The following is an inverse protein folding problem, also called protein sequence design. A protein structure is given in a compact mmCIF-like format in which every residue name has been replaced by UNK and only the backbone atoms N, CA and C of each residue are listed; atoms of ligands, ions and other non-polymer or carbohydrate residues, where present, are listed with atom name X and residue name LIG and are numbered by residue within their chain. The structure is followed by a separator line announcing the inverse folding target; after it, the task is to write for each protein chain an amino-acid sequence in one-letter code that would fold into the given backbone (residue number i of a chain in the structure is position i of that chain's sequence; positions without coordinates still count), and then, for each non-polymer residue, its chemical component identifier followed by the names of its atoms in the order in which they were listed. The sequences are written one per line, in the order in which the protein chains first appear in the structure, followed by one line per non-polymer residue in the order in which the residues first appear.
data_IF_022172335203
#
_entry.id   IF_022172335203
#
_cell.length_a   1.000
_cell.length_b   1.000
_cell.length_c   1.000
_cell.angle_alpha   90.00
_cell.angle_beta   90.00
_cell.angle_gamma   90.00
#
_symmetry.space_group_name_H-M   'P 1'
#
loop_
_entity.id
_entity.type
_entity.pdbx_description
1 polymer ?
#
# COMPACT_ATOMS: atom_id res chain seq x y z
N UNK A 1 -21.52 -24.97 12.04
CA UNK A 1 -21.43 -25.05 10.01
C UNK A 1 -22.62 -23.85 10.33
N UNK A 2 -22.14 -22.75 10.14
CA UNK A 2 -22.81 -21.31 10.04
C UNK A 2 -23.76 -21.52 8.48
N UNK A 3 -25.61 -22.02 8.56
CA UNK A 3 -26.24 -21.80 7.89
C UNK A 3 -27.46 -21.39 7.60
N UNK A 4 -27.37 -19.70 8.71
CA UNK A 4 -28.21 -18.86 8.86
C UNK A 4 -28.02 -17.65 7.98
N UNK A 5 -28.15 -16.93 6.69
CA UNK A 5 -28.32 -15.63 6.78
C UNK A 5 -28.12 -14.36 7.76
N UNK A 6 -28.79 -14.57 9.10
CA UNK A 6 -28.75 -14.00 9.77
C UNK A 6 -27.70 -14.14 10.63
N UNK A 7 -26.49 -14.97 10.60
CA UNK A 7 -25.66 -15.38 11.40
C UNK A 7 -24.40 -13.81 11.81
N UNK A 8 -24.64 -13.19 12.95
CA UNK A 8 -23.66 -12.32 13.11
C UNK A 8 -22.43 -12.40 12.65
N UNK A 9 -21.68 -13.08 12.30
CA UNK A 9 -20.42 -13.35 11.39
C UNK A 9 -20.70 -12.63 10.06
N UNK A 10 -21.34 -13.52 9.93
CA UNK A 10 -21.88 -12.74 8.05
C UNK A 10 -22.95 -11.70 7.57
N UNK A 11 -23.18 -10.92 8.70
CA UNK A 11 -23.59 -9.48 9.11
C UNK A 11 -22.35 -8.51 9.46
N UNK A 12 -21.37 -9.27 9.84
CA UNK A 12 -19.90 -8.49 9.90
C UNK A 12 -19.31 -8.33 9.11
N UNK A 13 -19.26 -9.18 8.28
CA UNK A 13 -18.48 -9.66 6.67
C UNK A 13 -19.22 -8.11 5.66
N UNK A 14 -20.51 -8.34 5.93
CA UNK A 14 -21.34 -7.60 5.33
C UNK A 14 -21.08 -5.87 5.27
N UNK A 15 -20.88 -5.44 6.96
CA UNK A 15 -20.57 -4.19 7.36
C UNK A 15 -19.90 -3.59 7.30
N UNK A 16 -18.21 -4.55 7.14
CA UNK A 16 -17.12 -4.50 6.85
C UNK A 16 -16.59 -4.11 5.10
N UNK A 17 -17.21 -4.28 4.61
CA UNK A 17 -17.28 -3.93 3.26
C UNK A 17 -17.41 -1.88 2.94
N UNK A 18 -18.24 -1.08 3.73
CA UNK A 18 -18.32 -0.43 4.07
C UNK A 18 -17.28 0.26 4.83
N UNK A 19 -16.54 1.43 4.37
CA UNK A 19 -15.84 2.17 5.18
C UNK A 19 -15.79 2.68 6.93
N UNK A 20 -17.30 3.59 6.73
CA UNK A 20 -17.78 3.81 8.23
C UNK A 20 -17.45 2.16 8.89
N UNK A 21 -18.10 1.00 8.83
CA UNK A 21 -17.44 -0.03 9.79
C UNK A 21 -16.47 -0.65 10.10
N UNK A 22 -15.48 -0.22 8.61
CA UNK A 22 -13.96 -0.43 8.86
C UNK A 22 -13.53 0.70 9.93
N UNK A 23 -13.70 1.86 10.03
CA UNK A 23 -13.64 2.71 10.73
C UNK A 23 -13.91 2.50 12.16
N UNK A 24 -15.18 2.45 11.97
CA UNK A 24 -15.70 1.97 13.65
C UNK A 24 -15.34 1.04 14.60
N UNK A 25 -15.34 -0.25 13.94
CA UNK A 25 -14.60 -1.14 14.21
C UNK A 25 -13.80 -1.85 14.51
N UNK A 26 -12.59 -0.69 13.69
CA UNK A 26 -11.39 -0.98 13.78
C UNK A 26 -10.60 -2.23 13.44
N UNK A 27 -11.95 -3.10 12.11
CA UNK A 27 -11.40 -3.85 11.27
C UNK A 27 -11.22 -3.83 10.23
N UNK A 28 -11.24 -4.81 9.47
CA UNK A 28 -10.63 -5.13 8.01
C UNK A 28 -11.40 -6.41 7.59
N UNK A 29 -11.83 -6.99 6.65
CA UNK A 29 -12.06 -8.16 5.85
C UNK A 29 -11.02 -7.89 4.43
N UNK A 30 -10.84 -9.47 4.29
CA UNK A 30 -10.06 -10.01 3.20
C UNK A 30 -10.88 -11.30 2.75
N UNK A 31 -10.84 -11.58 1.35
CA UNK A 31 -11.57 -12.26 0.45
C UNK A 31 -10.24 -13.06 -0.27
N UNK A 32 -10.64 -14.49 -0.10
CA UNK A 32 -9.81 -14.76 -0.94
C UNK A 32 -8.43 -15.99 -0.16
N UNK A 33 -7.92 -17.34 -0.29
CA UNK A 33 -6.88 -17.88 -0.04
C UNK A 33 -5.36 -17.09 0.02
N UNK A 34 -4.88 -16.47 -0.91
CA UNK A 34 -3.84 -15.86 -0.93
C UNK A 34 -3.60 -15.23 0.05
N UNK A 35 -5.03 -14.06 0.48
CA UNK A 35 -4.87 -12.74 1.02
C UNK A 35 -4.81 -13.36 2.59
N UNK A 36 -5.80 -14.50 3.27
CA UNK A 36 -5.24 -15.08 4.54
C UNK A 36 -3.93 -15.93 4.56
N UNK A 37 -3.47 -16.66 3.90
CA UNK A 37 -2.18 -16.96 3.85
C UNK A 37 -1.20 -15.67 3.59
N UNK A 38 -1.28 -14.81 3.22
CA UNK A 38 -0.44 -13.21 3.47
C UNK A 38 -0.57 -12.90 4.78
N UNK A 39 -1.54 -12.75 5.47
CA UNK A 39 -2.09 -12.20 7.24
C UNK A 39 -1.22 -13.99 7.78
N UNK A 40 -1.42 -14.83 7.64
CA UNK A 40 -0.99 -15.99 8.58
C UNK A 40 0.35 -15.79 8.45
N UNK A 41 1.39 -16.05 7.19
CA UNK A 41 2.81 -15.68 7.18
C UNK A 41 3.34 -14.78 7.24
N UNK A 42 2.50 -13.37 7.55
CA UNK A 42 3.21 -11.94 8.41
C UNK A 42 2.64 -11.71 10.01
N UNK A 43 2.39 -13.47 10.18
CA UNK A 43 1.90 -13.49 11.99
C UNK A 43 0.69 -12.68 12.80
N UNK A 44 -0.13 -12.35 11.56
CA UNK A 44 -1.65 -11.87 11.99
C UNK A 44 -2.42 -12.50 12.14
N UNK A 45 -3.40 -12.79 13.12
CA UNK A 45 -3.99 -13.64 13.30
C UNK A 45 -5.44 -12.97 13.18
N UNK A 46 -6.39 -13.51 12.28
CA UNK A 46 -7.38 -13.32 11.98
C UNK A 46 -8.69 -13.44 13.63
N UNK A 47 -9.43 -12.17 13.86
CA UNK A 47 -11.01 -12.07 14.50
C UNK A 47 -11.53 -13.70 14.09
N UNK A 48 -11.76 -13.58 12.97
CA UNK A 48 -13.06 -14.57 12.11
C UNK A 48 -12.45 -14.93 10.94
N UNK A 49 -12.33 -16.31 10.84
CA UNK A 49 -11.79 -17.60 9.77
C UNK A 49 -13.24 -17.91 9.21
N UNK A 50 -13.71 -17.37 8.33
CA UNK A 50 -14.89 -18.51 6.86
C UNK A 50 -14.29 -19.00 6.04
N UNK A 51 -14.04 -20.64 6.14
CA UNK A 51 -13.77 -21.23 5.48
C UNK A 51 -15.44 -22.30 4.68
N UNK A 52 -15.29 -21.93 3.35
CA UNK A 52 -16.68 -22.63 2.41
C UNK A 52 -16.55 -24.14 2.92
N UNK A 53 -17.51 -24.60 3.49
CA UNK A 53 -17.62 -26.09 3.17
C UNK A 53 -16.97 -26.91 4.67
N UNK A 54 -16.40 -25.97 5.40
CA UNK A 54 -15.23 -26.50 6.96
C UNK A 54 -16.78 -26.13 8.23
N UNK A 55 -16.75 -23.89 8.12
CA UNK A 55 -17.43 -23.52 9.28
C UNK A 55 -18.61 -22.53 8.48
N UNK A 56 -18.69 -22.76 7.46
CA UNK A 56 -19.69 -22.16 6.53
C UNK A 56 -20.26 -22.50 5.27
N UNK A 57 -21.92 -22.63 5.28
CA UNK A 57 -22.15 -23.35 4.10
C UNK A 57 -21.40 -22.13 2.52
N UNK A 58 -21.37 -22.91 1.74
CA UNK A 58 -20.55 -22.11 0.31
C UNK A 58 -21.39 -21.25 -0.15
N UNK A 59 -22.64 -21.38 -0.51
CA UNK A 59 -23.52 -20.42 -1.01
C UNK A 59 -23.78 -18.73 0.20
N UNK A 60 -24.16 -19.37 1.29
CA UNK A 60 -23.69 -17.93 2.07
C UNK A 60 -22.43 -17.32 2.11
N UNK A 61 -21.40 -17.91 2.17
CA UNK A 61 -19.76 -17.31 2.05
C UNK A 61 -19.92 -16.72 1.02
N UNK A 62 -20.48 -16.90 -0.38
CA UNK A 62 -20.78 -16.15 -1.90
C UNK A 62 -21.69 -15.18 -1.68
N UNK A 63 -22.73 -15.30 -0.99
CA UNK A 63 -23.29 -13.81 -0.73
C UNK A 63 -23.01 -13.23 -0.24
N UNK A 64 -22.17 -13.06 0.64
CA UNK A 64 -21.09 -12.05 1.94
C UNK A 64 -19.66 -11.68 0.72
N UNK A 65 -19.80 -12.05 -0.05
CA UNK A 65 -18.75 -11.58 -0.76
C UNK A 65 -18.70 -10.52 -2.15
N UNK A 66 -17.72 -9.92 -2.36
CA UNK A 66 -17.50 -8.88 -3.32
C UNK A 66 -16.90 -9.47 -4.36
N UNK A 67 -16.62 -10.53 -4.69
CA UNK A 67 -15.96 -10.84 -5.52
C UNK A 67 -16.73 -11.40 -6.60
N UNK A 68 -16.61 -11.59 -8.12
CA UNK A 68 -17.33 -12.16 -9.18
C UNK A 68 -17.70 -13.64 -8.79
N UNK A 69 -16.08 -14.29 -8.33
CA UNK A 69 -16.19 -15.75 -8.02
C UNK A 69 -15.94 -16.00 -6.67
N UNK A 70 -16.57 -16.36 -5.56
CA UNK A 70 -16.94 -16.38 -4.45
C UNK A 70 -15.70 -17.20 -4.06
N UNK A 71 -14.93 -16.83 -3.07
CA UNK A 71 -13.71 -17.12 -2.49
C UNK A 71 -13.82 -18.11 -1.49
N UNK A 72 -13.59 -18.77 -1.09
CA UNK A 72 -13.23 -19.92 -0.29
C UNK A 72 -13.30 -19.90 1.06
N UNK A 73 -12.23 -18.59 0.94
CA UNK A 73 -12.15 -18.00 2.00
C UNK A 73 -12.66 -16.33 2.90
N UNK A 74 -12.82 -16.49 3.58
CA UNK A 74 -13.20 -14.84 4.16
C UNK A 74 -12.45 -14.63 5.52
N UNK A 75 -11.38 -13.69 5.75
CA UNK A 75 -10.70 -13.09 6.97
C UNK A 75 -11.29 -12.35 7.58
N UNK A 76 -11.44 -11.66 8.58
CA UNK A 76 -11.69 -10.66 9.44
C UNK A 76 -10.85 -10.18 10.51
N UNK A 77 -9.99 -9.46 9.76
CA UNK A 77 -8.45 -8.75 11.03
C UNK A 77 -8.54 -7.68 11.72
N UNK A 78 -7.98 -7.29 12.58
CA UNK A 78 -7.80 -6.19 13.62
C UNK A 78 -7.02 -5.29 12.57
N UNK A 79 -7.73 -3.74 12.08
CA UNK A 79 -6.28 -2.94 11.67
C UNK A 79 -5.12 -2.38 12.71
N UNK A 80 -5.26 -2.52 14.20
CA UNK A 80 -4.52 -2.41 15.14
C UNK A 80 -3.46 -3.34 15.09
N UNK A 81 -3.47 -4.37 14.21
CA UNK A 81 -2.09 -5.45 14.27
C UNK A 81 -1.38 -5.57 12.58
N UNK A 82 -1.65 -4.18 11.73
CA UNK A 82 -1.13 -4.13 10.66
C UNK A 82 0.27 -3.14 11.11
N UNK A 83 1.13 -3.33 10.37
CA UNK A 83 2.73 -3.04 10.52
C UNK A 83 2.47 -1.41 10.55
N UNK A 84 3.56 -0.87 11.46
CA UNK A 84 3.54 0.85 11.66
C UNK A 84 4.44 1.09 11.91
N UNK A 85 5.06 2.31 11.11
CA UNK A 85 6.19 2.95 11.43
C UNK A 85 6.63 3.14 10.06
N UNK A 86 8.36 3.41 10.26
CA UNK A 86 9.24 4.03 9.30
C UNK A 86 10.01 3.25 8.53
N UNK A 87 10.10 3.04 7.04
CA UNK A 87 11.15 2.53 6.07
C UNK A 87 12.43 3.80 6.18
N UNK A 88 13.57 2.80 5.92
CA UNK A 88 14.73 3.89 5.61
C UNK A 88 14.66 4.46 3.97
N UNK A 89 13.38 3.86 3.19
CA UNK A 89 12.53 4.47 2.15
C UNK A 89 11.68 4.13 2.25
N UNK A 90 10.89 5.75 1.98
CA UNK A 90 9.23 5.65 2.07
C UNK A 90 8.54 5.97 1.31
N UNK A 91 7.36 5.67 0.64
CA UNK A 91 6.59 6.68 -0.71
C UNK A 91 5.55 7.11 0.24
N UNK A 92 5.73 8.54 0.41
CA UNK A 92 4.96 9.62 0.30
C UNK A 92 3.53 9.95 -0.46
N UNK A 93 2.74 9.12 -0.34
CA UNK A 93 1.09 9.75 -1.24
C UNK A 93 0.38 10.50 -1.10
N UNK A 94 0.31 11.93 -1.91
CA UNK A 94 0.20 12.88 -1.48
C UNK A 94 -1.48 13.01 -2.46
N UNK A 95 -2.85 12.05 -1.86
CA UNK A 95 -3.98 12.04 -2.27
C UNK A 95 -4.96 11.39 -3.17
N UNK A 96 -3.52 10.17 -3.63
CA UNK A 96 -3.80 9.21 -4.37
C UNK A 96 -4.94 8.41 -4.23
N UNK A 97 -6.04 8.37 -5.12
CA UNK A 97 -7.21 8.37 -4.61
C UNK A 97 -7.92 6.75 -5.35
N UNK A 98 -7.23 6.46 -6.61
CA UNK A 98 -7.63 5.04 -7.00
C UNK A 98 -7.10 3.76 -6.11
N UNK A 99 -7.90 3.30 -5.01
CA UNK A 99 -7.52 2.42 -4.49
C UNK A 99 -6.78 1.31 -5.33
N UNK A 100 -6.51 1.15 -6.90
CA UNK A 100 -6.04 -0.08 -7.53
C UNK A 100 -4.11 0.65 -7.26
N UNK A 101 -4.16 2.27 -7.70
CA UNK A 101 -3.24 2.29 -7.81
C UNK A 101 -2.27 2.59 -6.22
N UNK A 102 -3.11 3.00 -5.05
CA UNK A 102 -3.05 2.55 -3.66
C UNK A 102 -2.47 1.08 -3.41
N UNK A 103 -2.96 -0.09 -3.86
CA UNK A 103 -2.61 -1.32 -3.82
C UNK A 103 -1.22 -1.60 -4.18
N UNK A 104 -1.25 -1.02 -5.49
CA UNK A 104 0.10 -1.69 -6.40
C UNK A 104 1.07 -0.78 -5.75
N UNK A 105 0.90 0.20 -5.29
CA UNK A 105 2.48 1.30 -4.31
C UNK A 105 2.66 0.29 -3.13
N UNK A 106 1.58 0.08 -2.43
CA UNK A 106 1.95 -1.28 -1.10
C UNK A 106 2.36 -1.84 -1.29
N UNK A 107 2.12 -2.77 -3.05
CA UNK A 107 2.97 -4.16 -2.93
C UNK A 107 4.20 -3.57 -4.10
N UNK A 108 4.12 -3.02 -4.59
CA UNK A 108 5.85 -1.96 -4.69
C UNK A 108 6.83 -1.89 -3.45
N UNK A 109 6.04 -1.25 -2.56
CA UNK A 109 7.18 -0.44 -1.44
C UNK A 109 7.46 -1.61 -0.71
N UNK A 110 6.25 -3.11 -0.22
CA UNK A 110 6.62 -4.62 -0.01
C UNK A 110 7.75 -5.50 -0.79
N UNK A 111 7.89 -5.33 -1.89
CA UNK A 111 9.19 -5.80 -2.89
C UNK A 111 9.94 -5.40 -2.63
N UNK A 112 10.32 -4.07 -2.83
CA UNK A 112 11.74 -3.26 -2.54
C UNK A 112 12.01 -2.34 -0.81
N UNK A 113 11.39 -3.47 0.41
CA UNK A 113 11.35 -3.18 1.51
C UNK A 113 10.90 -1.36 1.68
N UNK A 114 10.17 -1.16 1.34
CA UNK A 114 10.00 0.28 2.05
C UNK A 114 8.49 0.43 2.46
N UNK A 115 8.55 1.95 3.15
CA UNK A 115 7.50 2.18 4.27
C UNK A 115 6.10 3.10 2.84
N UNK A 116 4.93 2.80 3.33
CA UNK A 116 4.01 3.95 2.93
C UNK A 116 3.49 5.01 3.67
N UNK A 117 3.95 5.98 3.83
CA UNK A 117 2.78 7.10 3.95
C UNK A 117 1.76 7.68 3.83
N UNK A 118 0.64 8.03 4.06
CA UNK A 118 -0.46 8.64 3.27
C UNK A 118 -0.99 10.33 3.80
N UNK A 119 -1.46 10.91 3.05
CA UNK A 119 -2.18 12.42 3.33
C UNK A 119 -3.73 11.81 3.43
N UNK A 120 -4.13 12.59 4.10
CA UNK A 120 -5.50 12.58 4.03
C UNK A 120 -6.14 13.04 2.81
N UNK A 121 -7.06 12.12 2.16
CA UNK A 121 -7.67 12.00 0.34
C UNK A 121 -7.09 10.93 -0.05
N UNK A 122 -6.40 10.05 -0.14
CA UNK A 122 -5.79 8.59 -0.23
C UNK A 122 -7.24 8.04 -0.25
N UNK A 123 -7.02 7.06 -0.91
CA UNK A 123 -8.09 5.68 -0.80
C UNK A 123 -7.63 5.30 0.32
N UNK A 124 -8.94 4.69 0.46
CA UNK A 124 -8.38 3.37 2.22
C UNK A 124 -7.80 2.25 1.77
N UNK A 125 -6.35 1.92 2.31
CA UNK A 125 -5.55 0.85 2.11
C UNK A 125 -6.23 -0.63 2.71
N UNK A 126 -7.64 0.03 3.41
CA UNK A 126 -8.03 -1.52 4.12
C UNK A 126 -9.48 -1.40 3.55
N UNK A 127 -9.63 -0.76 2.27
CA UNK A 127 -11.06 -0.94 1.28
C UNK A 127 -10.41 -2.51 0.80
N UNK A 128 -11.45 -3.03 0.06
CA UNK A 128 -11.51 -4.33 -0.90
C UNK A 128 -10.59 -4.53 -2.11
N UNK A 129 -10.63 -3.15 -2.42
CA UNK A 129 -10.08 -2.88 -4.28
C UNK A 129 -8.75 -2.86 -3.68
N UNK A 130 -8.05 -2.27 -2.50
CA UNK A 130 -6.85 -1.66 -2.37
C UNK A 130 -6.14 -2.83 -1.83
N UNK A 131 -6.75 -3.79 -0.88
CA UNK A 131 -6.19 -5.46 -0.15
C UNK A 131 -6.00 -5.82 -1.26
N UNK A 132 -6.93 -6.10 -2.36
CA UNK A 132 -6.57 -7.25 -3.72
C UNK A 132 -5.47 -6.25 -4.17
N UNK A 133 -5.30 -5.51 -4.77
CA UNK A 133 -4.43 -4.95 -5.78
C UNK A 133 -2.81 -5.33 -4.92
N UNK A 134 -3.05 -5.13 -3.73
CA UNK A 134 -1.84 -5.17 -2.37
C UNK A 134 -1.07 -6.63 -2.43
N UNK A 135 -1.84 -7.50 -2.68
CA UNK A 135 -1.41 -8.83 -2.61
C UNK A 135 -1.06 -9.50 -1.75
N UNK A 136 -1.66 -8.94 -0.62
CA UNK A 136 -1.14 -9.33 0.99
C UNK A 136 0.13 -8.52 1.38
N UNK A 137 0.57 -7.62 0.83
CA UNK A 137 1.61 -6.52 0.97
C UNK A 137 1.14 -5.40 2.40
N UNK A 138 -0.06 -5.43 2.34
CA UNK A 138 -0.29 -4.44 3.46
C UNK A 138 -0.15 -5.05 4.96
N UNK A 139 0.23 -6.30 4.94
CA UNK A 139 0.41 -7.21 6.27
C UNK A 139 2.19 -6.85 6.37
N UNK A 140 2.94 -6.67 5.60
CA UNK A 140 4.11 -6.36 5.81
C UNK A 140 4.77 -5.40 5.79
N UNK A 141 4.16 -4.59 4.78
CA UNK A 141 4.18 -2.36 4.50
C UNK A 141 4.00 -1.94 6.02
N UNK A 142 4.76 -0.93 6.63
CA UNK A 142 4.24 -0.31 7.61
C UNK A 142 3.93 0.77 7.09
N UNK A 143 2.52 0.98 7.43
CA UNK A 143 1.98 2.47 6.77
C UNK A 143 1.81 3.50 8.47
N UNK A 144 2.10 4.50 7.79
CA UNK A 144 2.11 6.01 8.76
C UNK A 144 1.45 7.43 8.01
N UNK A 145 1.37 8.07 8.41
CA UNK A 145 0.79 9.41 8.33
C UNK A 145 1.50 10.52 7.58
N UNK A 146 1.49 11.30 6.08
CA UNK A 146 2.03 11.81 5.53
C UNK A 146 3.36 12.36 5.97
N UNK A 147 2.87 13.29 7.17
CA UNK A 147 3.19 14.15 7.64
C UNK A 147 4.81 13.23 8.83
N UNK A 148 4.60 12.16 9.13
CA UNK A 148 5.31 11.23 9.72
C UNK A 148 5.91 10.99 9.15
N UNK A 149 6.72 10.83 7.99
CA UNK A 149 7.84 9.98 7.02
C UNK A 149 8.98 10.93 7.38
N UNK A 150 10.05 10.56 7.72
CA UNK A 150 11.22 10.94 8.00
C UNK A 150 12.36 10.59 7.29
N UNK A 151 13.43 11.67 6.98
CA UNK A 151 14.08 11.52 5.97
C UNK A 151 14.24 12.67 5.06
N UNK A 152 15.18 12.85 3.44
CA UNK A 152 14.90 13.39 2.61
C UNK A 152 14.12 13.15 1.82
N UNK A 153 13.23 14.49 1.62
CA UNK A 153 11.93 14.31 0.59
C UNK A 153 12.20 14.55 -0.44
N UNK A 154 11.93 13.61 -1.49
CA UNK A 154 12.38 13.85 -3.16
C UNK A 154 10.82 14.07 -3.84
N UNK A 155 10.37 15.01 -3.77
CA UNK A 155 9.08 15.22 -5.18
C UNK A 155 9.56 14.72 -5.97
N UNK A 156 8.93 13.70 -7.14
CA UNK A 156 8.86 13.02 -7.87
C UNK A 156 7.67 13.85 -8.67
N UNK A 157 8.46 14.34 -10.04
CA UNK A 157 7.24 15.42 -10.58
C UNK A 157 7.73 14.74 -11.89
N UNK A 158 6.81 15.23 -13.61
CA UNK A 158 6.23 14.50 -14.55
C UNK A 158 7.36 14.76 -15.32
N UNK A 159 8.04 16.55 -14.85
CA UNK A 159 8.85 17.92 -15.64
C UNK A 159 10.05 18.37 -14.67
N UNK A 160 10.80 18.93 -15.51
CA UNK A 160 11.23 20.19 -14.95
C UNK A 160 12.33 19.77 -13.17
N UNK A 161 12.19 18.54 -13.09
CA UNK A 161 12.78 17.81 -11.85
C UNK A 161 14.73 17.33 -12.61
N UNK A 162 15.63 17.02 -11.99
CA UNK A 162 16.68 16.74 -11.64
C UNK A 162 16.35 15.06 -11.71
N UNK A 163 16.97 14.51 -13.15
CA UNK A 163 16.63 13.23 -13.61
C UNK A 163 17.14 12.09 -12.15
N UNK A 164 16.28 11.68 -12.02
CA UNK A 164 16.11 10.95 -10.66
C UNK A 164 17.47 9.46 -10.51
N UNK A 165 17.89 9.22 -11.80
CA UNK A 165 19.49 8.37 -11.99
C UNK A 165 20.62 9.28 -11.46
N UNK A 166 20.49 10.86 -11.91
CA UNK A 166 21.20 11.15 -11.49
C UNK A 166 21.34 11.84 -9.91
N UNK A 167 20.27 12.13 -9.36
CA UNK A 167 20.61 12.43 -7.90
C UNK A 167 21.58 11.51 -7.02
N UNK A 168 21.83 12.16 -5.89
CA UNK A 168 22.80 11.65 -4.85
C UNK A 168 21.83 11.69 -3.61
N UNK A 169 21.30 10.40 -3.57
CA UNK A 169 20.29 10.54 -2.37
C UNK A 169 21.52 9.48 -1.33
N UNK A 170 21.49 9.64 0.50
CA UNK A 170 21.81 9.40 1.21
C UNK A 170 21.10 8.56 2.74
N UNK A 171 21.02 8.23 3.13
CA UNK A 171 20.29 8.09 4.73
C UNK A 171 19.07 7.78 4.11
N UNK A 172 18.05 8.21 4.34
CA UNK A 172 16.78 7.67 4.49
C UNK A 172 16.15 8.63 3.56
N UNK A 173 15.04 8.28 2.67
CA UNK A 173 14.40 9.32 1.63
C UNK A 173 12.83 8.94 1.42
N UNK A 174 12.37 9.94 1.65
CA UNK A 174 10.55 10.03 1.48
C UNK A 174 10.53 10.55 -0.19
N UNK A 175 10.22 9.37 -1.14
CA UNK A 175 9.78 9.79 -1.91
C UNK A 175 8.01 9.71 -2.36
N UNK A 176 7.74 11.64 -2.81
CA UNK A 176 6.84 12.06 -2.37
C UNK A 176 6.01 12.04 -4.32
N UNK A 177 5.02 11.20 -4.03
CA UNK A 177 3.96 11.39 -5.27
C UNK A 177 2.71 11.89 -4.93
N UNK A 178 2.27 12.88 -6.16
CA UNK A 178 0.89 13.34 -5.96
C UNK A 178 -0.04 12.42 -6.38
N UNK A 179 -1.40 13.00 -6.64
CA UNK A 179 -2.34 12.50 -6.96
C UNK A 179 -2.44 12.58 -8.52
N UNK A 180 -3.09 11.44 -9.25
CA UNK A 180 -2.95 10.88 -10.91
C UNK A 180 -3.76 12.84 -11.45
N UNK A 181 -4.67 13.41 -10.95
CA UNK A 181 -5.13 14.11 -11.92
C UNK A 181 -4.51 15.65 -11.82
N UNK A 182 -3.79 15.97 -10.63
CA UNK A 182 -3.64 17.36 -10.51
C UNK A 182 -1.95 17.28 -9.54
N UNK A 183 -1.47 16.24 -9.53
CA UNK A 183 -0.28 16.18 -9.25
C UNK A 183 0.11 16.74 -7.74
N UNK A 184 1.30 16.84 -7.47
CA UNK A 184 1.46 17.78 -6.12
C UNK A 184 1.43 18.98 -6.20
N UNK A 185 0.78 19.55 -5.11
CA UNK A 185 0.86 20.79 -5.33
C UNK A 185 1.74 22.18 -4.48
N UNK A 186 2.07 23.11 -4.91
CA UNK A 186 3.37 23.78 -4.24
C UNK A 186 3.13 24.35 -2.55
N UNK A 187 2.26 24.33 -2.38
CA UNK A 187 2.68 23.61 -1.09
C UNK A 187 3.49 22.70 -0.13
N UNK A 188 2.87 21.64 -1.07
CA UNK A 188 3.46 19.97 -0.76
C UNK A 188 5.17 20.53 -1.59
N UNK A 189 5.58 20.45 -2.79
CA UNK A 189 6.66 21.16 -3.21
C UNK A 189 7.38 21.58 -2.55
N UNK A 190 7.18 22.77 -1.74
CA UNK A 190 7.96 23.38 -1.17
C UNK A 190 8.47 22.79 -0.05
N UNK A 191 7.67 22.07 0.89
CA UNK A 191 8.30 21.38 1.64
C UNK A 191 9.30 20.24 1.30
N UNK A 192 9.31 19.79 -0.14
CA UNK A 192 10.22 18.77 -0.37
C UNK A 192 12.12 19.58 -0.47
N UNK A 193 13.06 18.91 -0.29
CA UNK A 193 14.45 18.95 -0.56
C UNK A 193 14.59 19.28 -2.03
N UNK A 194 13.79 18.49 -2.73
CA UNK A 194 14.26 18.17 -4.16
C UNK A 194 12.94 17.71 -5.26
N UNK A 195 13.02 17.91 -6.39
CA UNK A 195 12.39 17.38 -7.32
C UNK A 195 13.14 16.84 -8.59
N UNK A 196 13.15 15.66 -8.72
CA UNK A 196 13.14 14.60 -9.52
C UNK A 196 12.37 13.95 -10.71
N UNK A 197 12.25 13.89 -11.79
CA UNK A 197 12.14 13.13 -12.50
C UNK A 197 12.35 11.74 -13.11
N UNK A 198 11.12 10.88 -13.88
CA UNK A 198 11.63 9.76 -14.44
C UNK A 198 12.14 10.38 -16.31
N UNK A 199 13.50 10.04 -16.28
CA UNK A 199 13.54 9.99 -18.04
C UNK A 199 12.56 9.48 -18.45
N UNK A 200 11.65 10.07 -19.42
CA UNK A 200 11.28 9.84 -20.81
C UNK A 200 12.10 9.72 -22.19
N UNK A 201 11.16 8.76 -23.01
CA UNK A 201 11.97 9.18 -24.45
C UNK A 201 10.64 9.41 -25.50
N UNK A 202 9.03 9.14 -24.34
CA UNK A 202 8.26 8.86 -25.48
C UNK A 202 7.31 10.40 -25.26
N UNK A 203 6.64 10.42 -26.22
CA UNK A 203 5.44 11.84 -26.29
C UNK A 203 4.51 11.41 -25.01
N UNK A 204 4.62 10.87 -24.02
CA UNK A 204 3.91 10.56 -22.84
C UNK A 204 4.06 11.74 -21.82
N UNK A 205 2.78 12.35 -21.28
CA UNK A 205 3.35 13.54 -20.46
C UNK A 205 3.34 13.38 -18.84
N UNK A 206 2.88 12.12 -19.08
CA UNK A 206 3.24 11.44 -17.43
C UNK A 206 3.38 9.62 -17.20
N UNK A 207 3.83 9.76 -16.27
CA UNK A 207 3.56 8.34 -16.22
C UNK A 207 2.19 7.88 -15.06
N UNK A 208 1.74 6.81 -14.88
CA UNK A 208 0.53 6.63 -13.62
C UNK A 208 1.52 6.70 -12.69
N UNK A 209 1.15 7.09 -11.47
CA UNK A 209 1.53 7.09 -10.42
C UNK A 209 2.16 5.73 -9.65
N UNK A 210 1.57 4.91 -9.98
CA UNK A 210 1.78 3.64 -9.18
C UNK A 210 3.03 2.99 -10.10
N UNK A 211 2.90 3.21 -11.44
CA UNK A 211 4.72 2.54 -12.42
C UNK A 211 5.30 3.84 -11.66
N UNK A 212 5.12 5.40 -11.66
CA UNK A 212 6.16 6.23 -11.34
C UNK A 212 6.93 6.06 -9.90
N UNK A 213 6.11 5.78 -9.08
CA UNK A 213 6.50 4.80 -7.76
C UNK A 213 7.57 3.53 -8.13
N UNK A 214 6.71 3.17 -8.38
CA UNK A 214 7.06 1.60 -8.56
C UNK A 214 8.88 1.71 -9.33
N UNK A 215 9.24 2.94 -10.25
CA UNK A 215 10.11 2.87 -10.94
C UNK A 215 11.24 3.61 -10.07
N UNK A 216 10.49 4.77 -9.48
CA UNK A 216 11.68 5.14 -8.14
C UNK A 216 11.78 4.36 -7.20
N UNK A 217 11.01 3.41 -6.39
CA UNK A 217 11.67 2.41 -5.57
C UNK A 217 12.72 1.31 -6.43
N UNK A 218 12.75 1.09 -7.37
CA UNK A 218 13.61 0.18 -8.12
C UNK A 218 14.98 0.92 -8.38
N UNK A 219 14.91 2.67 -8.76
CA UNK A 219 15.90 3.07 -8.53
C UNK A 219 16.51 3.30 -7.22
N UNK A 220 16.05 3.60 -6.11
CA UNK A 220 16.44 3.74 -4.89
C UNK A 220 16.98 1.99 -4.61
N UNK A 221 16.51 1.36 -5.02
CA UNK A 221 17.25 -0.06 -4.44
C UNK A 221 18.19 -0.55 -5.22
N UNK A 222 18.40 -0.29 -6.09
CA UNK A 222 20.00 -0.49 -7.61
C UNK A 222 20.98 0.22 -6.86
N UNK A 223 20.44 1.29 -6.61
CA UNK A 223 21.73 1.73 -5.77
C UNK A 223 22.20 1.39 -4.82
N UNK A 224 21.22 1.22 -3.62
CA UNK A 224 21.44 0.37 -2.16
C UNK A 224 22.64 -0.63 -2.27
N UNK A 225 21.87 -1.69 -3.94
CA UNK A 225 22.85 -2.83 -4.15
C UNK A 225 24.08 -2.27 -4.87
N UNK A 226 24.73 -1.14 -5.13
CA UNK A 226 25.78 -0.93 -5.95
C UNK A 226 27.15 -1.40 -5.11
N UNK A 227 28.35 -1.64 -5.43
CA UNK A 227 29.43 -1.80 -4.74
C UNK A 227 30.14 -0.59 -4.26
N UNK A 228 29.58 0.27 -4.88
CA UNK A 228 30.28 1.59 -4.63
C UNK A 228 29.92 2.08 -3.20
N UNK A 229 28.27 1.45 -2.73
CA UNK A 229 27.56 2.35 -1.74
C UNK A 229 28.32 1.45 -0.62
N UNK A 230 29.07 0.29 -0.86
CA UNK A 230 29.25 -0.70 0.26
C UNK A 230 31.18 -0.80 0.88
N UNK A 231 31.95 1.11 0.14
CA UNK A 231 32.59 0.88 0.51
C UNK A 231 32.79 2.01 1.17
N UNK A 232 31.86 2.85 1.56
CA UNK A 232 31.71 4.02 2.51
C UNK A 232 31.34 3.63 4.11
N UNK A 233 30.22 2.66 4.56
CA UNK A 233 30.10 2.01 5.65
C UNK A 233 30.98 1.14 6.48
N UNK A 234 32.20 1.09 5.83
CA UNK A 234 33.65 0.09 6.21
C UNK A 234 34.60 1.18 6.87
N UNK A 235 34.55 2.30 6.70
CA UNK A 235 35.04 3.71 6.89
C UNK A 235 35.00 4.14 8.15
N UNK A 236 33.98 4.38 8.87
CA UNK A 236 33.42 5.21 9.98
C UNK A 236 33.37 4.05 11.39
#
# INVERSE_FOLDING_TARGET
MIASRDNERLKLVRKLHDRRWRDKLGLLVVEGEDLAESARDAGVEPVELLVAGENVVPELLAEVSTLAHPPRVVGVYRRADLPRGARPVTLALWRVADPGNLGTLIRSADAFGAGVALSAGCADPTGPKALRASMGAIFRVPLAGFDEAQGRRVALVPHGGTPLPELRLAGEVVLVLGSERDGLPEEVLAGCDERASIPQRGPAESLNVAMAGTIGLYELARRASSPSARRSSLRS
#
